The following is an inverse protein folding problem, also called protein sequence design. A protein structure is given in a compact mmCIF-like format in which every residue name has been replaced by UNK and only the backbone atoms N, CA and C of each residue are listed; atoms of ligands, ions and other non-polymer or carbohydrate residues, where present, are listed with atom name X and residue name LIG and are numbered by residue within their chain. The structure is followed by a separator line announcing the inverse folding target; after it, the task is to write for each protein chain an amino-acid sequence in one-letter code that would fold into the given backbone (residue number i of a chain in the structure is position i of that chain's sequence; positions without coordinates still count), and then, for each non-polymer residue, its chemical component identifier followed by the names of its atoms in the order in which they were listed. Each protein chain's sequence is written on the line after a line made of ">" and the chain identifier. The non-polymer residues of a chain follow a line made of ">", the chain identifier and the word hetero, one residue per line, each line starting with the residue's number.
data_IF_587176385630
#
_entry.id   IF_587176385630
#
_cell.length_a   1.000
_cell.length_b   1.000
_cell.length_c   1.000
_cell.angle_alpha   90.00
_cell.angle_beta   90.00
_cell.angle_gamma   90.00
#
_symmetry.space_group_name_H-M   'P 1'
#
loop_
_entity.id
_entity.type
_entity.pdbx_description
1 polymer ?
#
# COMPACT_ATOMS: atom_id res chain seq x y z
N UNK A 1 10.81 65.97 9.75
CA UNK A 1 11.60 65.22 10.45
C UNK A 1 11.03 63.47 10.02
N UNK A 2 11.99 63.06 9.12
CA UNK A 2 11.92 62.00 8.83
C UNK A 2 13.01 61.22 9.67
N UNK A 3 12.13 60.12 10.04
CA UNK A 3 12.67 58.88 10.35
C UNK A 3 12.57 57.58 9.93
N UNK A 4 13.65 57.45 9.65
CA UNK A 4 13.94 55.70 8.89
C UNK A 4 14.26 55.10 9.58
N UNK A 5 13.57 54.18 9.98
CA UNK A 5 13.91 52.72 10.17
C UNK A 5 14.64 51.97 9.27
N UNK A 6 16.53 52.31 9.49
CA UNK A 6 16.91 51.66 8.61
C UNK A 6 16.86 50.22 9.26
N UNK A 7 16.28 49.13 8.85
CA UNK A 7 16.03 47.43 8.92
C UNK A 7 17.87 46.87 8.10
N UNK A 8 18.12 46.56 9.07
CA UNK A 8 19.95 45.97 8.59
C UNK A 8 19.28 44.63 7.78
N UNK A 9 19.72 44.96 6.41
CA UNK A 9 19.69 43.78 5.53
C UNK A 9 20.80 42.97 5.37
N UNK A 10 21.28 41.52 5.72
CA UNK A 10 21.89 40.61 5.84
C UNK A 10 21.69 39.70 5.00
N UNK A 11 22.58 39.76 3.70
CA UNK A 11 22.75 38.41 2.62
C UNK A 11 23.76 37.25 2.91
N UNK A 12 22.87 36.29 3.20
CA UNK A 12 23.57 34.82 3.52
C UNK A 12 23.06 33.85 2.17
N UNK A 13 23.88 33.39 1.38
CA UNK A 13 23.82 32.76 0.55
C UNK A 13 23.06 33.56 -0.78
N UNK A 14 22.95 34.58 -1.28
CA UNK A 14 22.31 34.93 -2.07
C UNK A 14 20.71 35.26 -1.59
N UNK A 15 20.22 35.16 -0.74
CA UNK A 15 19.50 35.66 0.28
C UNK A 15 19.23 36.49 0.88
N UNK A 16 18.08 37.45 0.56
CA UNK A 16 18.01 38.66 1.44
C UNK A 16 16.98 38.31 2.79
N UNK A 17 17.81 38.50 4.13
CA UNK A 17 16.96 38.34 5.48
C UNK A 17 16.77 39.76 6.38
N UNK A 18 15.66 40.10 6.53
CA UNK A 18 15.01 40.77 7.76
C UNK A 18 15.27 39.92 8.68
N UNK A 19 16.11 41.03 9.86
CA UNK A 19 16.00 40.86 11.30
C UNK A 19 15.31 41.71 12.14
N UNK A 20 13.67 41.46 12.18
CA UNK A 20 12.99 42.21 12.91
C UNK A 20 12.83 41.73 14.66
N UNK A 21 13.67 42.59 15.73
CA UNK A 21 13.78 42.22 16.85
C UNK A 21 12.38 42.28 17.79
N UNK A 22 11.92 41.05 18.34
CA UNK A 22 10.04 41.03 18.66
C UNK A 22 10.35 41.76 20.09
N UNK A 23 8.70 42.09 20.05
CA UNK A 23 8.68 42.91 21.31
C UNK A 23 7.73 41.86 21.99
N UNK A 24 7.72 41.43 23.33
CA UNK A 24 6.59 40.42 24.02
C UNK A 24 5.18 41.17 24.44
N UNK A 25 4.16 40.69 24.24
CA UNK A 25 3.83 39.51 24.93
C UNK A 25 2.09 39.48 24.32
N UNK A 26 1.16 38.01 23.91
CA UNK A 26 0.05 37.73 24.02
C UNK A 26 -0.61 37.15 23.12
N UNK A 27 -0.30 36.01 22.40
CA UNK A 27 -1.03 34.82 22.05
C UNK A 27 0.13 33.59 21.66
N UNK A 28 -0.78 32.66 22.08
CA UNK A 28 0.10 31.24 21.98
C UNK A 28 -0.39 30.64 20.58
N UNK A 29 0.50 30.79 19.71
CA UNK A 29 0.60 29.42 18.58
C UNK A 29 -0.32 29.33 17.73
N UNK A 30 -1.23 30.37 16.93
CA UNK A 30 -1.97 29.61 15.92
C UNK A 30 -1.08 29.40 14.23
N UNK A 31 -0.04 29.11 14.44
CA UNK A 31 0.57 28.31 13.12
C UNK A 31 1.16 26.95 13.11
N UNK A 32 0.90 26.07 14.48
CA UNK A 32 1.40 24.96 14.54
C UNK A 32 0.26 23.96 14.31
N UNK A 33 -0.76 24.45 14.67
CA UNK A 33 -1.85 23.62 14.60
C UNK A 33 -2.12 23.30 13.01
N UNK A 34 -2.19 24.07 12.32
CA UNK A 34 -3.07 24.16 10.94
C UNK A 34 -1.99 23.12 9.93
N UNK A 35 0.01 22.78 10.17
CA UNK A 35 0.22 22.55 9.64
C UNK A 35 0.54 20.96 10.49
N UNK A 36 0.03 20.74 11.21
CA UNK A 36 -0.34 19.41 11.93
C UNK A 36 -1.37 19.09 11.18
N UNK A 37 -2.47 19.25 11.22
CA UNK A 37 -3.97 19.38 10.82
C UNK A 37 -3.63 18.62 8.96
N UNK A 38 -2.82 19.83 8.53
CA UNK A 38 -2.67 19.38 7.38
C UNK A 38 -1.96 17.78 6.69
N UNK A 39 -1.04 18.06 7.62
CA UNK A 39 -0.01 16.64 7.87
C UNK A 39 -0.69 15.24 8.07
N UNK A 40 -1.42 15.54 9.20
CA UNK A 40 -2.59 14.38 9.32
C UNK A 40 -3.64 13.89 8.60
N UNK A 41 -4.05 14.68 7.50
CA UNK A 41 -5.00 14.83 6.73
C UNK A 41 -4.17 14.03 5.56
N UNK A 42 -3.23 14.25 5.06
CA UNK A 42 -2.28 13.85 4.02
C UNK A 42 -1.94 12.30 4.38
N UNK A 43 -1.30 12.50 5.37
CA UNK A 43 -1.23 10.84 5.86
C UNK A 43 -2.22 10.00 6.00
N UNK A 44 -3.38 10.19 6.19
CA UNK A 44 -4.62 9.21 6.22
C UNK A 44 -5.12 9.02 4.60
N UNK A 45 -5.16 10.50 3.40
CA UNK A 45 -5.17 9.97 2.53
C UNK A 45 -4.17 8.80 1.31
N UNK A 46 -3.11 9.22 2.09
CA UNK A 46 -1.69 8.06 1.38
C UNK A 46 -1.91 6.64 2.30
N UNK A 47 -2.38 6.52 3.27
CA UNK A 47 -2.95 5.49 3.89
C UNK A 47 -3.98 4.57 3.38
N UNK A 48 -5.55 5.58 3.20
CA UNK A 48 -6.13 5.25 2.28
C UNK A 48 -5.82 4.76 0.63
N UNK A 49 -4.90 5.38 0.36
CA UNK A 49 -4.15 4.97 -0.99
C UNK A 49 -3.70 3.63 -1.40
N UNK A 50 -2.92 3.11 0.00
CA UNK A 50 -2.62 2.07 -0.13
C UNK A 50 -2.76 1.13 0.42
N UNK A 51 -3.75 1.13 0.92
CA UNK A 51 -5.28 -0.03 1.59
C UNK A 51 -5.44 -0.31 0.73
N UNK A 52 -6.57 0.68 -0.82
CA UNK A 52 -7.22 0.35 -1.43
C UNK A 52 -6.30 -0.72 -2.81
N UNK A 53 -5.26 0.32 -3.00
CA UNK A 53 -4.12 -0.03 -3.63
C UNK A 53 -3.46 -2.07 -3.60
N UNK A 54 -3.79 -2.23 -2.26
CA UNK A 54 -3.57 -3.65 -1.65
C UNK A 54 -4.51 -4.25 -2.00
N UNK A 55 -6.01 -3.73 -1.70
CA UNK A 55 -7.53 -4.58 -1.91
C UNK A 55 -7.82 -4.73 -3.14
N UNK A 56 -7.14 -3.80 -4.58
CA UNK A 56 -7.19 -4.09 -5.47
C UNK A 56 -5.83 -5.15 -6.16
N UNK A 57 -5.36 -5.16 -5.88
CA UNK A 57 -3.71 -6.16 -6.24
C UNK A 57 -4.49 -7.66 -5.78
N UNK A 58 -5.27 -8.03 -4.54
CA UNK A 58 -5.46 -9.58 -3.86
C UNK A 58 -6.42 -9.62 -5.06
N UNK A 59 -7.58 -8.57 -5.38
CA UNK A 59 -8.68 -9.15 -5.77
C UNK A 59 -7.83 -9.62 -7.60
N UNK A 60 -7.09 -8.81 -7.83
CA UNK A 60 -6.61 -8.99 -9.30
C UNK A 60 -5.73 -10.77 -8.95
N UNK A 61 -5.37 -11.12 -7.94
CA UNK A 61 -4.22 -12.10 -7.74
C UNK A 61 -5.72 -13.30 -7.53
N UNK A 62 -7.01 -13.13 -6.86
CA UNK A 62 -7.27 -14.06 -7.08
C UNK A 62 -8.03 -14.78 -8.35
N UNK A 63 -8.45 -13.49 -9.41
CA UNK A 63 -8.98 -13.78 -10.29
C UNK A 63 -7.85 -14.41 -10.82
N UNK A 64 -6.85 -14.49 -11.19
CA UNK A 64 -5.98 -15.15 -12.21
C UNK A 64 -6.00 -16.52 -11.31
N UNK A 65 -5.88 -16.99 -10.04
CA UNK A 65 -6.02 -18.14 -9.38
C UNK A 65 -7.08 -18.92 -9.59
N UNK A 66 -8.61 -18.26 -9.33
CA UNK A 66 -9.76 -18.76 -9.85
C UNK A 66 -9.84 -19.12 -11.26
N UNK A 67 -9.06 -18.32 -12.22
CA UNK A 67 -9.24 -18.35 -13.61
C UNK A 67 -7.95 -20.14 -13.90
N UNK A 68 -7.52 -20.39 -13.43
CA UNK A 68 -6.17 -20.73 -13.56
C UNK A 68 -7.14 -22.74 -12.94
N UNK A 69 -7.69 -22.70 -11.61
CA UNK A 69 -8.45 -23.77 -10.65
C UNK A 69 -9.43 -24.00 -11.72
N UNK A 70 -10.16 -23.10 -12.68
CA UNK A 70 -11.52 -23.34 -13.49
C UNK A 70 -10.84 -23.89 -14.57
N UNK A 71 -9.74 -23.91 -15.53
CA UNK A 71 -9.39 -24.03 -16.56
C UNK A 71 -8.96 -25.66 -16.18
N UNK A 72 -8.41 -25.79 -15.16
CA UNK A 72 -7.75 -27.27 -14.77
C UNK A 72 -9.28 -28.08 -14.58
N UNK A 73 -10.14 -27.84 -13.78
CA UNK A 73 -11.38 -28.51 -13.42
C UNK A 73 -11.51 -28.42 -15.17
N UNK A 74 -12.36 -28.17 -15.74
CA UNK A 74 -13.13 -28.21 -17.46
C UNK A 74 -11.73 -29.35 -17.52
N UNK A 75 -10.43 -28.96 -17.75
CA UNK A 75 -9.86 -29.60 -18.88
C UNK A 75 -9.24 -31.27 -18.02
N UNK A 76 -9.21 -31.07 -16.74
CA UNK A 76 -9.09 -32.82 -15.68
C UNK A 76 -10.07 -32.54 -14.41
N UNK A 77 -11.23 -32.64 -14.34
CA UNK A 77 -12.30 -33.00 -13.54
C UNK A 77 -11.44 -34.03 -12.18
N UNK A 78 -10.94 -34.75 -12.66
CA UNK A 78 -10.45 -35.80 -11.59
C UNK A 78 -8.75 -35.45 -10.78
N UNK A 79 -8.47 -34.37 -11.12
CA UNK A 79 -7.51 -33.54 -10.51
C UNK A 79 -7.22 -33.70 -9.10
N UNK A 80 -6.19 -34.20 -8.37
CA UNK A 80 -5.93 -34.25 -7.25
C UNK A 80 -5.63 -32.76 -6.76
N UNK A 81 -5.38 -32.66 -5.35
CA UNK A 81 -5.08 -31.25 -4.81
C UNK A 81 -3.47 -30.86 -5.10
N UNK A 82 -3.00 -32.05 -5.32
CA UNK A 82 -1.71 -31.85 -5.58
C UNK A 82 -1.67 -31.47 -6.85
N UNK A 83 -2.18 -31.87 -7.83
CA UNK A 83 -2.30 -31.69 -9.36
C UNK A 83 -2.39 -29.86 -9.45
N UNK A 84 -3.28 -30.03 -8.18
CA UNK A 84 -4.01 -28.63 -8.79
C UNK A 84 -2.85 -27.41 -8.07
N UNK A 85 -2.47 -27.36 -6.99
CA UNK A 85 -1.04 -26.89 -6.77
C UNK A 85 0.04 -26.54 -7.65
N UNK A 86 0.70 -27.79 -8.37
CA UNK A 86 1.22 -28.36 -9.45
C UNK A 86 1.17 -27.54 -10.22
N UNK A 87 -0.30 -27.47 -11.25
CA UNK A 87 -0.80 -26.73 -12.11
C UNK A 87 -0.90 -25.30 -11.89
N UNK A 88 -1.22 -24.59 -10.94
CA UNK A 88 -0.91 -23.42 -10.54
C UNK A 88 0.12 -22.81 -10.66
N UNK A 89 1.17 -23.67 -9.92
CA UNK A 89 2.68 -23.20 -9.70
C UNK A 89 3.09 -23.36 -10.72
N UNK A 90 3.06 -24.07 -12.00
CA UNK A 90 3.72 -23.65 -13.39
C UNK A 90 3.20 -22.92 -13.96
N UNK A 91 2.01 -22.79 -14.15
CA UNK A 91 1.34 -21.75 -14.61
C UNK A 91 1.84 -19.95 -14.50
N UNK A 92 1.86 -20.20 -13.42
CA UNK A 92 2.48 -18.88 -12.86
C UNK A 92 3.74 -18.72 -12.77
N UNK A 93 4.38 -17.80 -13.26
CA UNK A 93 6.28 -17.59 -13.60
C UNK A 93 6.13 -17.06 -12.29
N UNK A 94 7.61 -17.10 -11.80
CA UNK A 94 8.23 -16.72 -10.39
C UNK A 94 7.99 -15.17 -10.62
N UNK A 95 8.28 -14.55 -11.35
CA UNK A 95 8.16 -13.23 -11.50
C UNK A 95 7.21 -12.81 -11.36
N UNK A 96 5.64 -13.20 -11.09
CA UNK A 96 4.58 -12.93 -10.84
C UNK A 96 3.91 -13.24 -9.18
N UNK A 97 4.65 -14.26 -8.68
CA UNK A 97 4.51 -14.70 -7.49
C UNK A 97 5.08 -13.73 -6.43
N UNK A 98 5.99 -12.69 -6.71
CA UNK A 98 6.09 -11.91 -5.98
C UNK A 98 4.85 -10.97 -6.02
N UNK A 99 4.29 -10.58 -6.85
CA UNK A 99 2.83 -9.61 -7.01
C UNK A 99 1.32 -10.80 -6.41
N UNK A 100 1.22 -11.68 -6.19
CA UNK A 100 0.94 -12.54 -5.19
C UNK A 100 0.76 -12.39 -3.39
N UNK A 101 2.36 -12.52 -3.70
CA UNK A 101 2.95 -13.17 -2.33
C UNK A 101 2.76 -11.17 -1.68
N UNK A 102 2.81 -9.59 -2.44
CA UNK A 102 2.57 -8.63 -2.20
C UNK A 102 1.85 -8.19 -1.91
N UNK A 103 0.42 -8.87 -2.10
CA UNK A 103 -0.83 -9.05 -2.19
C UNK A 103 -1.66 -9.48 -1.16
N UNK A 104 -0.51 -10.48 -0.12
CA UNK A 104 -0.69 -11.12 0.64
C UNK A 104 -0.62 -10.89 2.30
N UNK A 105 0.57 -9.50 2.44
CA UNK A 105 1.45 -9.45 3.64
C UNK A 105 0.49 -8.85 4.42
N UNK A 106 -0.86 -8.20 4.32
CA UNK A 106 -1.66 -7.81 5.61
C UNK A 106 -3.28 -8.52 6.20
N UNK A 107 -2.81 -9.93 6.26
CA UNK A 107 -4.21 -10.55 6.51
C UNK A 107 -5.12 -11.31 5.87
N UNK A 108 -4.47 -12.23 4.80
CA UNK A 108 -5.08 -12.17 3.54
C UNK A 108 -5.97 -13.79 3.38
N UNK A 109 -6.10 -14.54 4.64
CA UNK A 109 -7.17 -15.79 4.61
C UNK A 109 -8.20 -15.36 5.31
N UNK A 110 -8.37 -14.36 5.48
CA UNK A 110 -10.16 -13.66 5.62
C UNK A 110 -10.36 -12.59 4.27
N UNK A 111 -9.40 -11.79 3.68
CA UNK A 111 -9.92 -11.66 2.23
C UNK A 111 -9.70 -11.88 1.41
N UNK A 112 -9.44 -13.27 1.04
CA UNK A 112 -9.38 -14.02 -0.10
C UNK A 112 -10.65 -14.62 0.34
N UNK A 113 -11.10 -15.26 0.78
CA UNK A 113 -12.67 -15.51 0.98
C UNK A 113 -13.65 -14.93 0.57
N UNK A 114 -13.54 -13.66 0.06
CA UNK A 114 -14.86 -12.57 -1.04
C UNK A 114 -14.21 -13.14 -2.17
N UNK A 115 -13.25 -13.41 -2.47
CA UNK A 115 -12.81 -13.51 -4.07
C UNK A 115 -13.02 -14.57 -4.50
N UNK A 116 -12.44 -15.72 -3.67
CA UNK A 116 -12.22 -17.14 -4.76
C UNK A 116 -13.75 -17.59 -3.83
N UNK A 117 -14.23 -18.58 -5.08
CA UNK A 117 -15.44 -19.46 -4.62
C UNK A 117 -15.20 -20.59 -3.92
N UNK A 118 -15.96 -20.94 -2.58
CA UNK A 118 -15.60 -22.02 -1.53
C UNK A 118 -14.82 -23.39 -1.69
N UNK A 119 -14.99 -23.80 -3.64
CA UNK A 119 -14.20 -24.80 -3.76
C UNK A 119 -13.33 -24.75 -4.34
N UNK A 120 -12.83 -23.41 -4.20
CA UNK A 120 -10.80 -23.19 -4.82
C UNK A 120 -10.32 -22.72 -3.50
N UNK A 121 -11.33 -22.10 -2.48
CA UNK A 121 -10.57 -21.39 -1.28
C UNK A 121 -9.02 -22.16 -0.46
N UNK A 122 -9.73 -23.36 -0.48
CA UNK A 122 -8.67 -23.94 0.25
C UNK A 122 -7.54 -25.06 -0.49
N UNK A 123 -8.01 -24.56 -1.62
CA UNK A 123 -6.25 -25.06 -3.32
C UNK A 123 -5.97 -23.83 -2.72
N UNK A 124 -6.53 -22.88 -2.76
CA UNK A 124 -5.82 -21.34 -3.39
C UNK A 124 -4.86 -20.98 -1.87
N UNK A 125 -5.28 -21.11 -0.85
CA UNK A 125 -4.89 -20.61 -0.04
C UNK A 125 -3.40 -21.73 0.70
N UNK A 126 -3.98 -22.80 0.44
CA UNK A 126 -2.06 -24.07 0.75
C UNK A 126 -1.77 -24.14 -0.44
N UNK A 127 -1.63 -23.20 -1.64
CA UNK A 127 -1.01 -22.84 -3.32
C UNK A 127 -0.24 -21.95 -2.85
N UNK A 128 -0.30 -20.54 -1.82
CA UNK A 128 0.05 -19.48 -1.83
C UNK A 128 0.79 -19.64 -0.30
N UNK A 129 0.12 -20.63 0.65
CA UNK A 129 1.35 -20.82 2.06
C UNK A 129 2.29 -21.59 1.45
N UNK A 130 2.00 -22.70 0.47
CA UNK A 130 3.42 -23.24 -0.02
C UNK A 130 4.39 -22.58 -0.66
N UNK A 131 4.33 -21.41 -1.48
CA UNK A 131 5.42 -20.22 -2.01
C UNK A 131 5.56 -19.63 -0.90
N UNK A 132 5.35 -19.21 0.04
CA UNK A 132 5.72 -18.39 1.25
C UNK A 132 6.90 -19.16 2.08
N UNK A 133 6.31 -20.55 2.37
CA UNK A 133 7.21 -21.53 2.87
C UNK A 133 9.00 -22.29 1.94
N UNK A 134 8.83 -21.88 0.66
CA UNK A 134 9.67 -22.33 0.22
C UNK A 134 10.36 -21.54 -0.72
N UNK A 135 10.92 -20.24 0.15
CA UNK A 135 11.95 -19.61 -0.19
C UNK A 135 12.61 -18.88 1.56
#
# INVERSE_FOLDING_TARGET
>A
MCDSTLGEVLIVNGKTIVQISQTKLDQPEIISETNTQVLTQQLLEELHKASNWQKQTLAEAAVVLQGLLKQLEETNPAATAAQQRAFITECIASTHREQFLSALQAGWKELIKEFLDNPYLNIGIETLEGWKNAD
#
